data_IF_830105992085
#
_entry.id   IF_830105992085
#
_cell.length_a   1.000
_cell.length_b   1.000
_cell.length_c   1.000
_cell.angle_alpha   90.00
_cell.angle_beta   90.00
_cell.angle_gamma   90.00
#
_symmetry.space_group_name_H-M   'P 1'
#
loop_
_entity.id
_entity.type
_entity.pdbx_description
1 polymer ?
#
# COMPACT_ATOMS: atom_id res chain seq x y z
N UNK A 1 22.68 -16.04 -1.84
CA UNK A 1 22.59 -14.44 -2.17
C UNK A 1 21.45 -14.31 -3.20
N UNK A 2 21.26 -15.11 -3.90
CA UNK A 2 19.68 -15.07 -4.77
C UNK A 2 19.09 -16.30 -4.24
N UNK A 3 17.97 -16.55 -3.46
CA UNK A 3 16.99 -17.59 -3.58
C UNK A 3 16.17 -17.87 -4.57
N UNK A 4 15.12 -18.57 -4.90
CA UNK A 4 14.41 -18.75 -5.71
C UNK A 4 13.11 -18.38 -5.04
N UNK A 5 11.70 -17.94 -5.48
CA UNK A 5 10.99 -17.37 -4.41
C UNK A 5 10.13 -17.98 -3.52
N UNK A 6 9.89 -19.55 -4.69
CA UNK A 6 9.37 -20.70 -3.89
C UNK A 6 9.88 -21.45 -2.84
N UNK A 7 11.26 -20.78 -2.16
CA UNK A 7 12.20 -21.39 -1.59
C UNK A 7 12.37 -20.03 -0.32
N UNK A 8 11.95 -19.01 -0.79
CA UNK A 8 11.92 -18.13 0.79
C UNK A 8 11.18 -18.37 1.60
N UNK A 9 12.22 -17.65 2.99
CA UNK A 9 11.39 -17.78 4.08
C UNK A 9 11.47 -16.42 4.45
N UNK A 10 10.97 -15.98 5.83
CA UNK A 10 10.63 -14.84 6.40
C UNK A 10 12.03 -14.63 7.20
N UNK A 11 12.85 -15.79 7.60
CA UNK A 11 13.76 -15.50 8.52
C UNK A 11 15.17 -14.60 7.63
N UNK A 12 15.02 -15.67 6.41
CA UNK A 12 16.63 -14.97 5.38
C UNK A 12 16.11 -14.08 4.55
N UNK A 13 14.90 -12.94 4.09
CA UNK A 13 14.52 -12.96 2.81
C UNK A 13 13.28 -11.99 3.47
N UNK A 14 13.41 -11.81 4.70
CA UNK A 14 11.79 -10.86 5.06
C UNK A 14 10.60 -10.92 4.90
N UNK A 15 9.34 -10.59 5.08
CA UNK A 15 8.04 -11.14 5.94
C UNK A 15 7.08 -11.23 4.54
N UNK A 16 7.48 -10.20 3.46
CA UNK A 16 6.86 -9.89 2.37
C UNK A 16 7.69 -11.65 1.42
N UNK A 17 8.51 -11.40 1.23
CA UNK A 17 9.34 -13.02 0.14
C UNK A 17 9.04 -14.00 0.89
N UNK A 18 8.93 -13.91 2.46
CA UNK A 18 8.43 -15.18 3.18
C UNK A 18 6.95 -15.48 3.07
N UNK A 19 6.06 -14.60 2.95
CA UNK A 19 4.68 -15.04 2.21
C UNK A 19 4.46 -15.73 0.80
N UNK A 20 5.41 -14.81 0.37
CA UNK A 20 4.88 -15.13 -1.44
C UNK A 20 5.50 -16.33 -1.71
N UNK A 21 6.79 -17.14 -0.54
CA UNK A 21 7.14 -18.09 -0.98
C UNK A 21 6.03 -19.22 -0.63
N UNK A 22 5.63 -18.80 0.80
CA UNK A 22 4.48 -19.79 1.17
C UNK A 22 3.31 -20.08 0.56
N UNK A 23 2.83 -18.92 -0.24
CA UNK A 23 1.75 -19.14 -1.51
C UNK A 23 2.22 -19.97 -2.52
N UNK A 24 3.61 -19.99 -3.17
CA UNK A 24 3.73 -20.45 -3.87
C UNK A 24 4.44 -22.07 -3.83
N UNK A 25 4.18 -22.43 -2.53
CA UNK A 25 4.12 -24.07 -1.95
C UNK A 25 3.02 -24.29 -2.12
N UNK A 26 2.13 -23.49 -1.85
CA UNK A 26 0.76 -23.89 -1.73
C UNK A 26 -0.06 -24.08 -3.25
N UNK A 27 0.55 -23.88 -3.80
CA UNK A 27 0.05 -23.96 -5.27
C UNK A 27 -0.42 -22.73 -5.41
N UNK A 28 -0.93 -21.15 -5.34
CA UNK A 28 -1.50 -20.47 -5.52
C UNK A 28 -1.00 -19.66 -6.69
N UNK A 29 -1.33 -18.72 -6.79
CA UNK A 29 -1.33 -17.96 -8.53
C UNK A 29 -0.21 -16.96 -8.11
N UNK A 30 1.26 -16.86 -7.61
CA UNK A 30 1.97 -15.61 -7.75
C UNK A 30 3.09 -16.04 -8.91
N UNK A 31 3.25 -14.50 -9.28
CA UNK A 31 4.64 -14.61 -10.33
C UNK A 31 5.56 -14.89 -9.83
N UNK A 32 5.92 -15.77 -10.61
CA UNK A 32 7.68 -16.35 -10.42
C UNK A 32 8.44 -14.65 -10.66
N UNK A 33 9.46 -15.62 -9.66
CA UNK A 33 10.89 -14.50 -9.71
C UNK A 33 11.66 -14.93 -8.27
N UNK A 34 12.52 -14.06 -7.99
CA UNK A 34 13.94 -14.33 -6.89
C UNK A 34 13.87 -13.73 -5.88
N UNK A 35 14.65 -13.77 -4.80
CA UNK A 35 14.74 -12.56 -4.23
C UNK A 35 16.50 -12.99 -3.99
N UNK A 36 16.80 -11.61 -3.14
CA UNK A 36 18.45 -10.96 -2.83
C UNK A 36 18.39 -10.69 -1.26
N UNK A 37 18.61 -12.03 -0.82
CA UNK A 37 18.57 -12.78 0.69
C UNK A 37 19.24 -11.61 1.33
N UNK A 38 18.69 -11.35 2.80
CA UNK A 38 19.53 -10.66 3.66
C UNK A 38 21.04 -10.81 3.97
N UNK A 39 21.62 -12.35 3.82
CA UNK A 39 22.93 -12.28 3.47
C UNK A 39 23.72 -11.42 2.49
N UNK A 40 23.05 -11.37 1.57
CA UNK A 40 23.30 -10.26 0.31
C UNK A 40 23.75 -8.86 0.98
N UNK A 41 22.34 -8.64 1.51
CA UNK A 41 22.77 -7.06 1.92
C UNK A 41 23.36 -6.87 2.93
N UNK A 42 23.65 -7.90 4.43
CA UNK A 42 24.91 -8.08 5.12
C UNK A 42 26.15 -7.86 4.61
N UNK A 43 26.62 -8.68 3.38
CA UNK A 43 27.55 -8.53 2.68
C UNK A 43 28.08 -7.46 1.90
N UNK A 44 27.08 -6.71 1.37
CA UNK A 44 27.46 -5.12 0.48
C UNK A 44 27.43 -4.21 1.33
N UNK A 45 26.82 -4.62 2.68
CA UNK A 45 27.06 -2.96 3.50
C UNK A 45 28.31 -3.16 4.96
N UNK A 46 28.77 -4.90 4.61
CA UNK A 46 29.73 -4.79 5.81
C UNK A 46 30.68 -4.16 6.59
N UNK A 47 31.53 -3.28 5.22
CA UNK A 47 32.20 -2.39 5.51
C UNK A 47 32.17 -0.95 5.68
N UNK A 48 31.07 -0.37 5.79
CA UNK A 48 30.22 0.33 6.11
C UNK A 48 30.16 0.53 7.10
N UNK A 49 30.60 1.68 8.16
CA UNK A 49 29.94 2.24 9.48
C UNK A 49 28.62 2.44 10.05
N UNK A 50 27.67 1.83 9.32
CA UNK A 50 25.88 1.95 9.31
C UNK A 50 26.00 2.12 10.85
N UNK A 51 26.70 1.85 11.84
CA UNK A 51 26.08 2.09 13.02
C UNK A 51 26.24 3.19 14.05
N UNK A 52 27.02 4.06 13.39
CA UNK A 52 27.05 5.67 13.37
C UNK A 52 26.09 6.42 12.91
N UNK A 53 25.26 5.79 12.06
CA UNK A 53 24.47 6.21 11.09
C UNK A 53 22.95 5.69 11.44
N UNK A 54 22.61 4.97 12.39
CA UNK A 54 21.58 3.96 12.51
C UNK A 54 20.71 4.76 13.98
N UNK A 55 21.39 4.81 14.97
CA UNK A 55 21.48 4.90 15.99
C UNK A 55 21.66 5.60 17.08
N UNK A 56 22.54 6.58 16.58
CA UNK A 56 23.66 7.53 17.46
C UNK A 56 23.22 8.94 17.09
N UNK A 57 23.93 9.97 17.37
CA UNK A 57 23.46 11.53 17.10
C UNK A 57 24.24 11.60 15.45
N UNK A 58 24.52 10.65 14.67
CA UNK A 58 24.72 10.62 13.36
C UNK A 58 23.30 11.06 12.76
N UNK A 59 24.06 11.28 10.78
CA UNK A 59 23.18 11.73 9.52
C UNK A 59 22.18 10.13 9.29
N UNK A 60 21.00 10.11 9.52
CA UNK A 60 20.72 8.90 9.04
C UNK A 60 20.63 8.79 7.32
N UNK A 61 20.82 10.69 6.89
CA UNK A 61 21.03 10.59 5.19
C UNK A 61 22.58 10.41 4.95
N UNK A 62 23.27 10.47 5.91
CA UNK A 62 25.20 10.09 5.47
C UNK A 62 24.64 8.10 5.09
N UNK A 63 23.80 7.28 6.08
CA UNK A 63 23.68 6.27 5.79
C UNK A 63 23.42 5.83 4.51
N UNK A 64 22.45 6.43 3.83
CA UNK A 64 21.26 6.49 2.59
C UNK A 64 22.52 6.35 1.64
N UNK A 65 23.33 7.63 1.92
CA UNK A 65 24.31 8.32 0.51
C UNK A 65 24.80 7.33 0.74
N UNK A 66 25.77 6.61 1.71
CA UNK A 66 27.08 5.70 1.31
C UNK A 66 26.06 4.46 0.90
N UNK A 67 25.21 4.08 1.11
CA UNK A 67 24.89 3.07 0.48
C UNK A 67 24.50 3.18 -1.75
N UNK A 68 23.87 4.49 -1.99
CA UNK A 68 23.72 4.55 -3.00
C UNK A 68 25.13 5.01 -3.77
N UNK A 69 25.75 5.41 -3.16
CA UNK A 69 27.28 5.95 -3.76
C UNK A 69 27.62 4.53 -3.79
N UNK A 70 27.40 3.34 -3.12
CA UNK A 70 28.50 2.22 -3.70
C UNK A 70 28.06 1.15 -4.47
N UNK A 71 28.74 0.86 -6.18
CA UNK A 71 28.19 0.11 -6.76
C UNK A 71 27.84 -1.24 -6.27
N UNK A 72 26.87 -2.03 -6.94
CA UNK A 72 26.76 -3.36 -6.40
C UNK A 72 27.77 -4.63 -6.81
N UNK A 73 28.12 -5.13 -5.65
CA UNK A 73 29.44 -6.38 -6.04
C UNK A 73 29.16 -6.79 -7.34
N UNK A 74 30.03 -6.97 -7.71
CA UNK A 74 30.02 -8.04 -8.97
C UNK A 74 29.38 -9.37 -8.99
N UNK A 75 29.48 -10.10 -8.18
CA UNK A 75 29.30 -11.28 -7.68
C UNK A 75 27.50 -11.22 -7.69
N UNK A 76 27.03 -10.40 -6.71
CA UNK A 76 25.78 -10.00 -6.74
C UNK A 76 25.14 -9.77 -8.32
N UNK A 77 25.60 -8.99 -9.18
CA UNK A 77 25.39 -8.46 -10.53
C UNK A 77 25.38 -9.83 -11.31
N UNK A 78 26.33 -10.40 -11.18
CA UNK A 78 26.83 -11.96 -11.88
C UNK A 78 25.19 -12.87 -11.72
N UNK A 79 25.48 -12.68 -10.40
CA UNK A 79 24.28 -13.81 -9.68
C UNK A 79 22.55 -13.42 -9.96
N UNK A 80 22.55 -11.73 -10.16
CA UNK A 80 21.07 -11.12 -10.72
C UNK A 80 20.65 -11.55 -12.26
N UNK A 81 22.06 -11.78 -13.35
CA UNK A 81 22.49 -11.89 -14.23
C UNK A 81 21.97 -13.34 -14.96
N UNK A 82 22.33 -14.40 -14.30
CA UNK A 82 21.72 -15.45 -14.12
C UNK A 82 20.17 -15.76 -13.82
N UNK A 83 20.07 -15.06 -12.60
CA UNK A 83 18.59 -15.57 -12.58
C UNK A 83 17.55 -14.65 -13.71
N UNK A 84 18.00 -13.95 -13.86
CA UNK A 84 16.58 -12.88 -15.03
C UNK A 84 17.28 -13.52 -16.33
N UNK A 85 18.19 -14.15 -16.63
CA UNK A 85 18.11 -15.20 -17.81
C UNK A 85 17.42 -16.14 -17.67
N UNK A 86 17.33 -16.64 -16.27
CA UNK A 86 16.39 -18.19 -15.81
C UNK A 86 14.45 -17.75 -16.04
N UNK A 87 14.67 -16.40 -16.02
CA UNK A 87 13.25 -15.42 -15.88
C UNK A 87 13.12 -15.44 -17.54
N UNK A 88 14.19 -15.15 -18.46
CA UNK A 88 13.44 -14.90 -19.67
C UNK A 88 13.90 -13.65 -20.08
N UNK A 89 14.74 -12.59 -19.07
CA UNK A 89 15.01 -11.18 -18.97
C UNK A 89 13.69 -10.45 -19.71
N UNK A 90 12.44 -10.90 -18.69
CA UNK A 90 11.41 -9.90 -18.59
C UNK A 90 11.64 -8.72 -18.20
N UNK A 91 10.73 -7.32 -18.39
CA UNK A 91 10.94 -6.72 -17.51
C UNK A 91 10.32 -7.36 -15.85
N UNK A 92 10.58 -6.62 -15.29
CA UNK A 92 10.50 -6.78 -13.65
C UNK A 92 9.68 -6.32 -12.47
N UNK A 93 9.40 -6.29 -11.83
CA UNK A 93 9.29 -5.57 -10.26
C UNK A 93 10.17 -6.09 -9.43
N UNK A 94 11.08 -4.95 -9.00
CA UNK A 94 11.84 -4.84 -7.56
C UNK A 94 11.39 -4.47 -6.37
N UNK A 95 11.46 -5.08 -5.43
CA UNK A 95 10.55 -4.78 -4.24
C UNK A 95 11.00 -4.89 -2.85
N UNK A 96 10.99 -4.01 -1.99
CA UNK A 96 11.83 -3.94 -0.95
C UNK A 96 10.81 -5.37 0.24
N UNK A 97 11.90 -5.80 0.96
CA UNK A 97 11.22 -7.31 2.25
C UNK A 97 12.22 -6.88 3.27
N UNK A 98 11.76 -5.99 4.13
CA UNK A 98 12.87 -5.47 5.24
C UNK A 98 12.13 -6.57 6.19
N UNK A 99 13.44 -6.98 7.09
CA UNK A 99 13.08 -7.44 8.41
C UNK A 99 11.97 -6.75 9.40
N UNK A 100 10.80 -7.11 9.80
CA UNK A 100 9.70 -6.42 10.46
C UNK A 100 8.95 -5.92 9.90
N UNK A 101 8.67 -5.40 8.51
CA UNK A 101 7.64 -5.58 7.52
C UNK A 101 6.74 -5.73 7.60
N UNK A 102 5.48 -5.54 7.20
CA UNK A 102 4.25 -6.10 7.26
C UNK A 102 3.66 -7.31 8.41
N UNK A 103 4.11 -6.84 9.75
CA UNK A 103 3.60 -7.04 10.99
C UNK A 103 2.27 -7.35 11.42
N UNK A 104 1.73 -8.23 12.07
CA UNK A 104 0.29 -7.80 12.58
C UNK A 104 -0.11 -7.11 13.61
N UNK A 105 1.02 -5.93 14.26
CA UNK A 105 0.75 -5.14 14.44
C UNK A 105 0.78 -3.97 13.82
N UNK A 106 1.28 -3.71 12.53
CA UNK A 106 1.52 -2.66 12.03
C UNK A 106 1.58 -2.87 10.27
N UNK A 107 0.94 -2.53 9.40
CA UNK A 107 0.78 -2.53 8.03
C UNK A 107 1.61 -2.09 7.46
N UNK A 108 2.81 -1.22 8.09
CA UNK A 108 4.45 -0.86 7.33
C UNK A 108 3.99 0.05 6.08
N UNK A 109 2.93 0.25 5.57
CA UNK A 109 2.55 0.37 4.11
C UNK A 109 3.39 1.56 3.54
N UNK A 110 4.09 0.76 2.32
CA UNK A 110 4.79 1.63 1.46
C UNK A 110 6.35 2.35 2.27
N UNK A 111 6.50 1.96 3.69
CA UNK A 111 7.90 2.63 4.15
C UNK A 111 9.26 3.01 3.27
N UNK A 112 9.10 1.40 2.20
CA UNK A 112 10.21 1.49 1.49
C UNK A 112 10.01 1.65 0.31
N UNK A 113 11.11 1.58 -0.84
CA UNK A 113 11.04 1.89 -2.35
C UNK A 113 10.63 0.50 -2.95
N UNK A 114 9.86 0.69 -4.44
CA UNK A 114 9.23 -0.49 -5.10
C UNK A 114 9.58 0.42 -6.54
N UNK A 115 10.33 -0.45 -7.42
CA UNK A 115 10.22 -0.28 -8.48
C UNK A 115 9.46 -1.74 -9.58
N UNK A 116 8.54 -0.76 -10.87
CA UNK A 116 8.17 -1.36 -11.92
C UNK A 116 8.63 -1.19 -12.66
N UNK A 117 8.41 -2.34 -14.21
CA UNK A 117 8.98 -2.12 -15.01
C UNK A 117 10.28 -1.82 -15.46
N UNK A 118 11.58 -2.42 -14.56
CA UNK A 118 12.74 -2.29 -14.59
C UNK A 118 13.28 -3.28 -15.15
N UNK A 119 13.77 -3.16 -16.85
CA UNK A 119 14.36 -4.58 -17.41
C UNK A 119 16.25 -4.33 -17.38
N UNK A 120 16.66 -5.57 -17.49
CA UNK A 120 17.85 -5.99 -17.49
C UNK A 120 18.83 -5.44 -16.16
N UNK A 121 19.81 -6.51 -16.54
CA UNK A 121 20.77 -6.78 -15.32
C UNK A 121 21.20 -5.34 -14.30
N UNK A 122 21.70 -4.24 -15.33
CA UNK A 122 22.25 -2.94 -14.53
C UNK A 122 21.15 -2.12 -13.77
N UNK A 123 20.20 -2.26 -14.49
CA UNK A 123 18.97 -1.28 -13.58
C UNK A 123 18.37 -1.92 -12.61
N UNK A 124 18.33 -3.55 -12.17
CA UNK A 124 17.57 -4.36 -11.22
C UNK A 124 18.76 -4.13 -10.73
N UNK A 125 19.89 -4.10 -10.61
CA UNK A 125 21.00 -4.10 -9.81
C UNK A 125 21.13 -2.68 -8.76
N UNK A 126 20.50 -1.36 -9.97
CA UNK A 126 20.24 -0.48 -9.14
C UNK A 126 19.21 -0.14 -8.62
N UNK A 127 18.05 -0.55 -8.55
CA UNK A 127 16.78 -0.98 -7.83
C UNK A 127 17.39 -1.76 -6.69
N UNK A 128 17.73 -2.52 -6.78
CA UNK A 128 18.23 -3.64 -5.43
C UNK A 128 18.84 -2.62 -4.63
N UNK A 129 20.17 -1.89 -5.17
CA UNK A 129 20.38 -1.32 -4.18
C UNK A 129 19.64 0.20 -3.56
N UNK A 130 18.42 0.77 -4.22
CA UNK A 130 17.77 1.50 -3.79
C UNK A 130 16.71 1.49 -2.87
N UNK A 131 16.46 0.05 -3.14
CA UNK A 131 16.02 -0.99 -2.18
C UNK A 131 16.31 -0.64 -0.35
N UNK A 132 17.71 -0.90 -0.86
CA UNK A 132 18.48 -1.47 0.00
C UNK A 132 18.58 0.07 1.32
N UNK A 133 18.77 1.12 0.26
CA UNK A 133 19.11 2.87 1.22
C UNK A 133 17.85 3.04 1.49
N UNK A 134 16.64 2.49 1.45
CA UNK A 134 15.33 2.94 1.46
C UNK A 134 15.02 2.93 3.17
N UNK A 135 16.04 1.73 2.95
CA UNK A 135 16.03 1.32 4.91
C UNK A 135 16.28 2.97 5.97
N UNK A 136 17.04 3.83 5.49
CA UNK A 136 17.34 4.61 6.37
C UNK A 136 16.80 6.25 5.50
N UNK A 137 15.74 6.00 4.36
CA UNK A 137 14.87 6.97 4.27
C UNK A 137 14.10 7.74 5.34
N UNK A 138 14.37 8.65 5.15
CA UNK A 138 13.38 9.59 6.63
C UNK A 138 12.20 9.11 7.06
N UNK A 139 11.12 8.54 5.81
CA UNK A 139 10.04 7.64 6.58
C UNK A 139 9.85 6.72 7.22
N UNK A 140 11.24 5.63 6.55
CA UNK A 140 11.22 4.58 7.52
C UNK A 140 11.91 4.91 8.85
N UNK A 141 12.80 5.83 9.11
CA UNK A 141 13.13 6.42 9.76
C UNK A 141 12.21 6.72 10.91
N UNK A 142 11.31 7.74 10.84
CA UNK A 142 10.19 8.74 11.23
C UNK A 142 8.91 7.53 11.89
N UNK A 143 9.15 6.19 10.98
CA UNK A 143 7.86 4.75 11.36
C UNK A 143 8.70 4.51 12.50
N UNK A 144 10.16 4.23 12.07
CA UNK A 144 10.70 3.25 13.61
C UNK A 144 10.85 4.15 15.02
N UNK A 145 10.95 5.41 14.71
CA UNK A 145 11.15 5.94 15.78
C UNK A 145 9.79 6.14 16.76
N UNK A 146 8.87 6.04 16.32
CA UNK A 146 7.15 5.75 16.58
C UNK A 146 6.98 4.88 16.75
N UNK A 147 7.39 3.63 16.10
CA UNK A 147 7.07 2.19 16.76
C UNK A 147 8.16 1.85 18.32
N UNK A 148 8.87 2.93 18.85
CA UNK A 148 10.36 2.35 19.52
C UNK A 148 9.98 2.75 21.05
N UNK A 149 8.51 1.79 21.34
CA UNK A 149 7.99 2.10 22.24
C UNK A 149 8.36 0.27 22.83
N UNK A 150 8.22 -0.42 22.32
CA UNK A 150 8.58 -1.57 22.00
C UNK A 150 9.90 -2.28 21.26
N UNK A 151 10.66 -3.08 22.11
CA UNK A 151 12.00 -3.72 22.68
C UNK A 151 12.08 -4.73 21.55
N UNK A 152 11.16 -4.96 20.75
CA UNK A 152 11.17 -6.11 19.88
C UNK A 152 11.44 -5.63 17.97
N UNK A 153 10.84 -4.14 17.83
CA UNK A 153 11.16 -3.89 16.51
C UNK A 153 12.58 -2.82 16.44
N UNK A 154 13.20 -3.34 17.22
CA UNK A 154 14.95 -2.65 17.14
C UNK A 154 15.72 -4.36 16.63
N UNK A 155 14.80 -5.11 15.75
CA UNK A 155 15.97 -6.09 14.63
C UNK A 155 16.51 -5.49 13.93
N UNK A 156 17.46 -6.56 13.52
CA UNK A 156 18.84 -5.88 12.82
C UNK A 156 18.21 -5.31 11.73
N UNK A 157 18.68 -4.25 11.28
CA UNK A 157 18.25 -3.30 9.92
C UNK A 157 18.84 -3.88 8.48
N UNK A 158 18.07 -4.69 8.57
CA UNK A 158 18.28 -6.21 7.20
C UNK A 158 17.18 -5.51 6.40
N UNK A 159 17.79 -5.68 4.80
CA UNK A 159 16.50 -5.91 3.59
C UNK A 159 16.87 -7.13 2.70
N UNK A 160 15.82 -7.48 2.32
CA UNK A 160 16.21 -8.39 1.23
C UNK A 160 15.07 -7.87 0.01
N UNK A 161 15.55 -8.00 -1.66
CA UNK A 161 15.35 -7.27 -1.93
C UNK A 161 14.39 -8.35 -2.96
N UNK A 162 12.80 -8.37 -3.40
CA UNK A 162 12.38 -9.62 -4.29
C UNK A 162 12.15 -8.99 -5.63
N UNK A 163 12.34 -9.73 -6.81
CA UNK A 163 12.26 -9.68 -8.12
C UNK A 163 11.42 -10.77 -8.70
N UNK A 164 10.56 -9.93 -9.39
CA UNK A 164 9.48 -10.62 -9.74
C UNK A 164 9.47 -10.50 -11.30
N UNK A 165 8.72 -11.25 -12.07
CA UNK A 165 7.99 -10.89 -13.52
C UNK A 165 6.97 -9.83 -13.14
N UNK A 166 7.29 -8.49 -13.84
CA UNK A 166 5.94 -7.65 -14.43
C UNK A 166 5.03 -7.46 -14.79
N UNK A 167 3.61 -7.80 -14.14
CA UNK A 167 2.55 -8.23 -14.96
C UNK A 167 1.65 -6.94 -15.55
N UNK A 168 1.40 -6.68 -16.76
CA UNK A 168 0.89 -5.52 -17.23
C UNK A 168 -0.75 -5.79 -17.09
N UNK A 169 -1.05 -5.21 -15.97
CA UNK A 169 -2.36 -5.98 -15.46
C UNK A 169 -3.62 -5.00 -15.99
N UNK A 170 -4.94 -5.80 -16.39
CA UNK A 170 -5.86 -5.01 -16.96
C UNK A 170 -6.62 -4.57 -15.73
N UNK A 171 -6.43 -5.73 -15.25
CA UNK A 171 -7.41 -4.87 -13.43
C UNK A 171 -6.26 -5.22 -12.45
N UNK A 172 -6.26 -4.49 -11.89
CA UNK A 172 -5.84 -4.80 -10.03
C UNK A 172 -6.08 -4.30 -8.89
N UNK A 173 -6.29 -4.80 -7.72
CA UNK A 173 -7.17 -4.29 -6.57
C UNK A 173 -6.47 -4.64 -5.26
N UNK A 174 -7.14 -4.49 -4.56
CA UNK A 174 -6.42 -5.13 -2.50
C UNK A 174 -7.57 -6.11 -2.39
N UNK A 175 -7.59 -7.26 -1.51
CA UNK A 175 -8.69 -7.43 -0.80
C UNK A 175 -8.77 -8.34 0.78
N UNK A 176 -9.73 -7.39 1.02
CA UNK A 176 -9.62 -7.89 3.10
C UNK A 176 -10.45 -9.27 2.81
N UNK A 177 -9.91 -10.63 3.35
CA UNK A 177 -10.17 -11.91 3.46
C UNK A 177 -11.41 -11.18 4.82
N UNK A 178 -12.55 -11.92 4.89
CA UNK A 178 -13.21 -12.38 6.37
C UNK A 178 -12.37 -12.48 7.45
N UNK A 179 -12.45 -11.53 8.88
CA UNK A 179 -12.36 -11.49 10.31
C UNK A 179 -12.75 -12.53 10.53
N UNK A 180 -13.83 -12.36 10.88
CA UNK A 180 -15.59 -13.73 11.69
C UNK A 180 -16.22 -14.31 10.33
N UNK A 181 -16.99 -15.33 10.83
CA UNK A 181 -17.92 -16.22 10.12
C UNK A 181 -19.08 -15.15 9.88
N UNK A 182 -19.24 -13.79 10.00
CA UNK A 182 -20.16 -12.95 9.55
C UNK A 182 -19.91 -12.06 8.66
N UNK A 183 -18.72 -11.90 8.69
CA UNK A 183 -18.00 -10.85 7.83
C UNK A 183 -17.91 -11.51 5.97
N UNK A 184 -17.85 -10.42 5.51
CA UNK A 184 -17.82 -10.34 4.09
C UNK A 184 -16.44 -10.21 3.38
N UNK A 185 -16.11 -10.75 2.24
CA UNK A 185 -14.60 -10.57 1.40
C UNK A 185 -15.12 -9.18 0.86
N UNK A 186 -13.92 -8.14 1.27
CA UNK A 186 -14.26 -6.56 0.94
C UNK A 186 -12.74 -7.05 -0.16
N UNK A 187 -13.55 -6.51 -1.60
CA UNK A 187 -12.83 -5.87 -2.72
C UNK A 187 -12.69 -4.85 -3.33
N UNK A 188 -11.78 -3.99 -3.37
CA UNK A 188 -11.50 -2.84 -4.31
C UNK A 188 -10.77 -2.98 -5.47
N UNK A 189 -11.43 -2.96 -7.15
CA UNK A 189 -10.37 -3.22 -8.55
C UNK A 189 -10.70 -1.89 -9.30
N UNK A 190 -9.59 -1.71 -9.77
CA UNK A 190 -9.64 -0.41 -10.71
C UNK A 190 -8.94 -1.11 -12.09
N UNK A 191 -9.00 -0.46 -13.23
CA UNK A 191 -8.40 -0.92 -14.05
C UNK A 191 -6.66 -0.33 -13.95
N UNK A 192 -5.97 -1.10 -14.84
CA UNK A 192 -4.51 -0.57 -14.69
C UNK A 192 -3.61 -1.45 -13.84
N UNK A 193 -2.31 -0.58 -13.44
CA UNK A 193 -1.93 -1.42 -12.34
C UNK A 193 -2.20 -1.17 -10.96
N UNK A 194 -2.09 -2.36 -9.92
CA UNK A 194 -2.69 -1.85 -8.73
C UNK A 194 -1.86 -0.70 -7.78
N UNK A 195 -0.93 0.17 -7.60
CA UNK A 195 0.02 1.18 -7.13
C UNK A 195 -1.24 2.29 -7.12
N UNK A 196 -2.56 2.60 -8.25
CA UNK A 196 -3.30 3.14 -8.17
C UNK A 196 -4.19 3.42 -7.05
N UNK A 197 -4.69 1.80 -7.09
CA UNK A 197 -5.69 1.37 -5.94
C UNK A 197 -4.49 1.99 -4.69
N UNK A 198 -3.64 1.22 -4.08
CA UNK A 198 -3.05 0.92 -3.09
C UNK A 198 -2.66 2.39 -2.66
N UNK A 199 -2.13 3.09 -3.30
CA UNK A 199 -1.90 4.66 -3.25
C UNK A 199 -2.81 5.36 -3.01
N UNK A 200 -4.23 5.06 -3.02
CA UNK A 200 -5.18 6.09 -3.56
C UNK A 200 -5.75 7.12 -4.33
N UNK A 201 -5.17 6.86 -5.28
CA UNK A 201 -4.82 7.89 -6.34
C UNK A 201 -6.01 7.73 -7.41
N UNK A 202 -6.68 6.37 -7.17
CA UNK A 202 -7.92 6.39 -7.86
C UNK A 202 -8.73 6.30 -6.86
N UNK A 203 -10.29 6.70 -6.94
CA UNK A 203 -11.44 5.68 -6.53
C UNK A 203 -11.88 4.48 -7.11
N UNK A 204 -11.49 3.29 -6.78
CA UNK A 204 -11.87 1.78 -7.18
C UNK A 204 -13.09 1.79 -6.95
N UNK A 205 -14.22 0.65 -7.96
CA UNK A 205 -15.01 -0.20 -7.24
C UNK A 205 -14.90 -0.93 -5.98
N UNK A 206 -16.10 -0.89 -5.37
CA UNK A 206 -16.11 -1.88 -4.42
C UNK A 206 -17.24 -3.10 -4.41
N UNK A 207 -16.52 -4.11 -3.83
CA UNK A 207 -17.26 -5.04 -4.24
C UNK A 207 -17.06 -6.12 -3.22
N UNK A 208 -18.34 -6.51 -2.10
CA UNK A 208 -18.05 -7.29 -0.70
C UNK A 208 -19.54 -8.89 -1.21
N UNK A 209 -18.17 -9.86 -1.16
CA UNK A 209 -18.76 -10.80 -1.46
C UNK A 209 -19.00 -11.71 0.27
N UNK A 210 -20.43 -11.99 0.31
CA UNK A 210 -20.85 -12.61 1.58
C UNK A 210 -20.82 -14.36 1.33
N UNK A 211 -20.62 -15.16 2.46
CA UNK A 211 -20.15 -16.11 2.39
C UNK A 211 -21.39 -17.23 2.00
N UNK A 212 -22.61 -16.59 1.37
CA UNK A 212 -23.51 -17.51 0.64
C UNK A 212 -23.42 -17.32 -0.74
N UNK A 213 -22.50 -16.43 -1.27
CA UNK A 213 -21.67 -16.27 -2.62
C UNK A 213 -22.87 -15.19 -2.85
N UNK A 214 -23.16 -14.25 -2.39
CA UNK A 214 -24.21 -12.87 -3.15
C UNK A 214 -23.02 -11.81 -2.87
N UNK A 215 -23.03 -11.09 -4.06
CA UNK A 215 -22.60 -10.05 -4.56
C UNK A 215 -22.72 -8.64 -4.00
N UNK A 216 -22.45 -7.71 -3.98
CA UNK A 216 -23.14 -6.35 -4.06
C UNK A 216 -22.07 -5.65 -4.13
N UNK A 217 -22.11 -4.59 -5.14
CA UNK A 217 -21.49 -3.88 -5.52
C UNK A 217 -21.10 -2.28 -5.64
N UNK A 218 -20.60 -1.20 -5.70
CA UNK A 218 -20.53 0.11 -6.13
C UNK A 218 -19.71 0.21 -6.82
N UNK A 219 -19.91 1.04 -8.26
CA UNK A 219 -19.40 1.32 -9.76
C UNK A 219 -18.69 2.77 -9.34
N UNK A 220 -16.93 2.56 -9.29
CA UNK A 220 -16.83 4.41 -8.91
C UNK A 220 -16.17 4.96 -10.69
N UNK A 221 -15.60 6.19 -10.69
CA UNK A 221 -15.53 6.86 -11.68
C UNK A 221 -14.04 6.21 -12.28
N UNK A 222 -12.95 5.69 -11.34
CA UNK A 222 -11.82 4.71 -11.89
C UNK A 222 -11.33 5.92 -13.49
N UNK A 223 -11.40 7.25 -13.04
CA UNK A 223 -11.02 8.11 -13.83
C UNK A 223 -9.68 7.92 -14.82
N UNK A 224 -8.64 7.39 -13.92
CA UNK A 224 -7.49 7.14 -14.47
C UNK A 224 -6.92 5.81 -14.54
N UNK A 225 -6.05 5.56 -14.89
CA UNK A 225 -5.27 4.30 -14.88
C UNK A 225 -3.93 4.31 -15.10
N UNK A 226 -2.91 3.30 -14.53
CA UNK A 226 -1.50 3.69 -14.35
C UNK A 226 -1.09 2.23 -15.64
N UNK A 227 -0.36 2.18 -16.29
CA UNK A 227 0.05 1.12 -17.24
C UNK A 227 1.35 0.90 -17.18
N UNK A 228 2.05 0.19 -18.04
CA UNK A 228 3.54 0.41 -18.45
C UNK A 228 3.39 1.12 -20.16
N UNK A 229 4.51 1.96 -20.28
CA UNK A 229 4.79 1.89 -21.74
C UNK A 229 6.51 1.66 -21.68
N UNK A 230 6.59 0.40 -22.62
CA UNK A 230 8.19 0.50 -22.54
C UNK A 230 8.57 0.19 -21.29
N UNK A 231 9.69 0.89 -20.62
CA UNK A 231 10.26 1.01 -19.31
C UNK A 231 9.98 1.73 -18.50
N UNK A 232 8.72 2.47 -18.47
CA UNK A 232 8.09 3.71 -17.74
C UNK A 232 6.45 2.81 -17.43
N UNK A 233 6.28 3.67 -16.69
CA UNK A 233 4.88 4.17 -16.29
C UNK A 233 4.17 5.11 -16.55
N UNK A 234 2.92 5.10 -17.21
CA UNK A 234 1.89 6.48 -17.37
C UNK A 234 0.54 6.16 -16.71
N UNK A 235 0.25 7.81 -16.50
CA UNK A 235 -1.47 7.74 -16.26
C UNK A 235 -2.05 7.63 -17.05
N UNK A 236 -2.77 7.73 -17.41
CA UNK A 236 -4.26 7.55 -18.76
C UNK A 236 -5.36 7.77 -18.15
N UNK A 237 -6.06 8.48 -19.07
CA UNK A 237 -7.29 8.73 -18.67
C UNK A 237 -8.47 7.21 -19.35
N UNK A 238 -9.01 7.23 -18.30
CA UNK A 238 -10.00 6.01 -18.86
C UNK A 238 -11.32 6.32 -19.53
N UNK A 239 -11.53 6.01 -20.41
CA UNK A 239 -12.33 6.29 -21.19
C UNK A 239 -14.02 6.47 -20.63
N UNK A 240 -14.79 7.38 -21.05
CA UNK A 240 -15.87 7.48 -20.20
C UNK A 240 -16.91 6.54 -19.95
N UNK A 241 -17.05 5.92 -20.94
CA UNK A 241 -17.78 4.34 -21.29
C UNK A 241 -17.27 3.39 -20.54
N UNK A 242 -15.92 3.15 -20.29
CA UNK A 242 -15.14 2.52 -19.48
C UNK A 242 -15.47 2.74 -18.22
N UNK A 243 -15.19 3.76 -17.93
CA UNK A 243 -15.39 4.00 -16.28
C UNK A 243 -16.99 3.91 -15.52
N UNK A 244 -18.15 4.00 -16.35
CA UNK A 244 -19.48 3.47 -15.92
C UNK A 244 -19.48 1.92 -15.76
N UNK A 245 -18.45 1.28 -16.43
CA UNK A 245 -18.26 -0.32 -16.44
C UNK A 245 -17.75 -0.76 -15.16
N UNK A 246 -18.02 -2.05 -14.46
CA UNK A 246 -17.71 -2.78 -13.59
C UNK A 246 -16.48 -3.15 -13.48
N UNK A 247 -14.94 -2.59 -13.19
CA UNK A 247 -13.97 -3.49 -13.32
C UNK A 247 -13.73 -4.62 -13.51
N UNK A 248 -14.41 -5.93 -12.38
CA UNK A 248 -14.40 -6.98 -13.23
C UNK A 248 -15.95 -6.99 -12.86
N UNK A 249 -16.74 -8.89 -13.01
CA UNK A 249 -17.71 -9.24 -12.93
C UNK A 249 -17.98 -9.50 -11.66
N UNK A 250 -19.22 -10.13 -11.18
CA UNK A 250 -19.64 -11.02 -10.22
C UNK A 250 -18.80 -12.75 -9.79
N UNK A 251 -18.62 -13.21 -10.89
CA UNK A 251 -18.25 -14.44 -11.43
C UNK A 251 -16.70 -14.21 -10.90
N UNK A 252 -15.68 -13.33 -11.17
CA UNK A 252 -14.41 -12.68 -10.73
C UNK A 252 -14.33 -12.63 -9.57
N UNK A 253 -14.91 -11.47 -8.82
CA UNK A 253 -15.52 -11.26 -7.61
C UNK A 253 -15.70 -12.64 -7.03
N UNK A 254 -16.14 -13.38 -7.13
CA UNK A 254 -16.60 -14.80 -6.18
C UNK A 254 -15.53 -15.73 -6.52
N UNK A 255 -14.64 -15.77 -7.46
CA UNK A 255 -13.09 -16.33 -7.54
C UNK A 255 -12.04 -15.58 -7.17
N UNK A 256 -11.82 -14.17 -6.82
CA UNK A 256 -11.44 -13.35 -5.81
C UNK A 256 -11.63 -14.17 -4.24
N UNK A 257 -12.97 -14.04 -4.16
CA UNK A 257 -13.08 -14.61 -2.52
C UNK A 257 -12.61 -15.56 -1.83
N UNK A 258 -13.19 -16.76 -3.25
CA UNK A 258 -12.40 -17.63 -2.88
C UNK A 258 -10.82 -18.49 -2.93
N UNK A 259 -10.01 -17.50 -3.34
CA UNK A 259 -8.65 -17.45 -3.71
C UNK A 259 -8.66 -16.82 -2.24
N UNK A 260 -9.20 -15.64 -1.78
CA UNK A 260 -8.61 -15.01 -0.29
C UNK A 260 -9.03 -15.80 0.49
N UNK A 261 -9.70 -16.59 0.45
CA UNK A 261 -10.29 -17.99 1.65
C UNK A 261 -8.93 -19.11 1.74
N UNK A 262 -8.54 -19.43 0.44
CA UNK A 262 -7.09 -20.40 0.25
C UNK A 262 -5.83 -19.30 1.12
N UNK A 263 -6.04 -18.37 0.76
CA UNK A 263 -4.49 -17.17 1.01
C UNK A 263 -4.82 -17.29 2.93
N UNK A 264 -5.99 -17.15 3.54
CA UNK A 264 -6.74 -16.68 4.79
C UNK A 264 -6.18 -18.32 5.49
N UNK A 265 -6.23 -19.18 4.93
CA UNK A 265 -6.41 -20.63 5.31
C UNK A 265 -5.05 -21.04 5.30
N UNK A 266 -4.08 -20.22 4.67
CA UNK A 266 -2.56 -21.19 4.58
C UNK A 266 -1.80 -20.09 5.59
N UNK A 267 -2.20 -19.03 5.53
CA UNK A 267 -1.54 -17.90 6.95
C UNK A 267 -2.49 -18.26 8.10
N UNK A 268 -3.64 -18.97 8.37
CA UNK A 268 -4.21 -18.90 9.37
C UNK A 268 -5.46 -17.64 10.16
N UNK A 269 -5.25 -16.79 9.62
CA UNK A 269 -5.70 -15.64 9.93
C UNK A 269 -6.50 -14.59 8.64
N UNK A 270 -7.09 -13.80 8.97
CA UNK A 270 -7.59 -12.80 7.97
C UNK A 270 -6.13 -12.29 7.42
N UNK A 271 -6.47 -11.59 5.81
CA UNK A 271 -4.90 -11.51 5.06
C UNK A 271 -5.93 -10.21 4.03
N UNK A 272 -4.90 -9.37 3.95
CA UNK A 272 -4.90 -8.02 3.49
C UNK A 272 -4.27 -8.46 1.93
N UNK A 273 -4.60 -8.82 1.08
CA UNK A 273 -4.16 -9.56 -0.67
C UNK A 273 -4.40 -8.49 -1.78
N UNK A 274 -2.85 -8.13 -2.17
CA UNK A 274 -2.46 -7.48 -3.69
C UNK A 274 -2.92 -8.15 -4.60
N UNK A 275 -3.80 -8.02 -5.68
CA UNK A 275 -3.68 -8.80 -6.49
C UNK A 275 -4.21 -8.29 -8.26
N UNK A 276 -3.66 -8.89 -9.07
CA UNK A 276 -4.17 -8.51 -10.50
C UNK A 276 -4.39 -9.09 -11.29
N UNK A 277 -5.02 -8.78 -12.50
CA UNK A 277 -5.09 -9.80 -13.55
C UNK A 277 -4.82 -9.32 -14.94
N UNK A 278 -4.15 -10.71 -15.31
CA UNK A 278 -3.82 -10.35 -16.62
C UNK A 278 -4.00 -11.67 -17.66
N UNK A 279 -4.48 -10.98 -19.16
CA UNK A 279 -5.52 -12.17 -19.51
C UNK A 279 -6.54 -13.33 -18.98
N UNK A 280 -6.98 -12.47 -18.19
CA UNK A 280 -7.90 -13.65 -17.89
C UNK A 280 -7.91 -14.17 -16.48
N UNK A 281 -6.08 -14.04 -16.01
CA UNK A 281 -5.93 -14.96 -14.96
C UNK A 281 -5.35 -13.96 -14.00
N UNK A 282 -6.00 -14.49 -12.60
CA UNK A 282 -5.61 -13.65 -11.41
C UNK A 282 -4.20 -14.28 -10.65
N UNK A 283 -3.45 -12.97 -10.26
CA UNK A 283 -2.63 -13.26 -10.34
C UNK A 283 -1.93 -12.59 -8.46
N UNK A 284 -1.80 -13.07 -7.34
CA UNK A 284 -1.38 -12.35 -6.10
C UNK A 284 0.29 -11.72 -6.18
N UNK A 285 -0.18 -11.00 -5.93
CA UNK A 285 1.19 -9.65 -5.65
C UNK A 285 1.76 -9.53 -4.11
N UNK A 286 0.92 -9.60 -3.10
CA UNK A 286 1.32 -9.57 -1.66
C UNK A 286 -0.18 -10.23 -0.82
N UNK A 287 0.70 -10.40 0.14
CA UNK A 287 -0.47 -11.18 0.82
C UNK A 287 -0.11 -10.91 2.61
N UNK A 288 -0.53 -10.14 3.72
CA UNK A 288 -0.60 -9.81 5.05
C UNK A 288 -0.83 -9.86 5.81
N UNK A 289 -1.17 -9.83 7.21
CA UNK A 289 -2.34 -9.79 7.84
C UNK A 289 -3.71 -8.75 8.13
N UNK A 290 -3.92 -8.42 8.16
CA UNK A 290 -5.26 -7.44 8.24
C UNK A 290 -4.98 -6.64 9.94
N UNK A 291 -4.47 -5.35 9.35
CA UNK A 291 -4.06 -4.68 10.71
C UNK A 291 -5.29 -3.98 11.74
N UNK A 292 -5.91 -3.84 10.56
CA UNK A 292 -7.11 -2.36 10.64
C UNK A 292 -8.52 -2.75 10.23
N UNK A 293 -9.69 -3.39 10.68
CA UNK A 293 -11.01 -3.82 9.55
C UNK A 293 -11.44 -2.61 9.48
N UNK A 294 -12.08 -2.56 8.21
CA UNK A 294 -12.80 -1.73 7.69
C UNK A 294 -13.94 -1.68 8.74
N UNK A 295 -14.87 -0.34 8.46
CA UNK A 295 -15.74 -0.50 9.39
C UNK A 295 -16.83 -1.00 8.29
N UNK A 296 -17.69 -1.37 9.15
CA UNK A 296 -19.01 -2.20 9.22
C UNK A 296 -19.96 -0.85 8.22
N UNK A 297 -20.96 -1.25 7.29
CA UNK A 297 -21.49 -0.12 6.22
C UNK A 297 -22.13 0.43 7.58
N UNK A 298 -22.63 1.85 7.25
CA UNK A 298 -23.43 2.42 8.26
C UNK A 298 -24.88 2.38 7.46
N UNK A 299 -25.60 1.81 9.26
CA UNK A 299 -27.32 1.58 8.94
C UNK A 299 -27.41 3.25 8.43
N UNK A 300 -28.70 3.47 7.17
CA UNK A 300 -29.43 4.46 6.76
C UNK A 300 -30.01 4.88 8.63
N UNK A 301 -29.06 5.66 9.48
CA UNK A 301 -30.12 6.08 10.87
C UNK A 301 -30.47 7.16 10.22
N UNK A 302 -31.68 7.20 10.11
CA UNK A 302 -32.52 8.71 10.09
C UNK A 302 -32.24 9.50 11.31
N UNK A 303 -31.30 10.50 10.86
CA UNK A 303 -30.97 11.67 11.38
C UNK A 303 -31.35 12.78 11.42
N UNK A 304 -32.89 12.73 12.09
CA UNK A 304 -33.46 14.32 12.22
C UNK A 304 -32.46 15.60 12.34
N UNK A 305 -32.24 16.23 11.30
CA UNK A 305 -31.53 17.63 12.11
C UNK A 305 -30.69 18.30 10.77
N UNK A 306 -31.18 19.30 10.13
CA UNK A 306 -30.72 19.82 8.94
C UNK A 306 -29.55 20.51 9.26
N UNK A 307 -27.80 19.95 9.29
CA UNK A 307 -26.85 21.24 8.74
C UNK A 307 -27.12 20.30 7.61
N UNK A 308 -26.84 20.96 5.87
CA UNK A 308 -26.71 20.67 4.85
C UNK A 308 -25.68 20.30 4.70
N UNK A 309 -25.30 18.59 4.40
CA UNK A 309 -23.82 17.94 4.09
C UNK A 309 -22.94 18.47 2.81
N UNK A 310 -21.98 19.58 3.41
CA UNK A 310 -21.38 19.75 2.82
C UNK A 310 -20.33 19.49 1.20
N UNK A 311 -20.12 18.11 2.07
CA UNK A 311 -19.54 17.42 1.16
C UNK A 311 -20.10 15.50 1.56
N UNK A 312 -19.85 14.89 0.86
CA UNK A 312 -19.95 13.17 1.08
C UNK A 312 -19.30 12.43 0.23
N UNK A 313 -18.88 11.36 0.78
CA UNK A 313 -17.29 10.83 0.40
C UNK A 313 -17.70 9.51 1.28
N UNK A 314 -16.57 8.22 0.76
CA UNK A 314 -16.31 6.62 1.16
C UNK A 314 -16.29 7.02 2.82
N UNK A 315 -16.68 6.47 3.49
CA UNK A 315 -16.36 5.94 5.37
C UNK A 315 -15.03 5.67 5.06
N UNK A 316 -13.95 5.62 5.56
CA UNK A 316 -12.90 5.39 5.16
C UNK A 316 -12.33 4.28 7.29
N UNK A 317 -12.67 5.66 7.36
CA UNK A 317 -12.12 5.39 9.48
C UNK A 317 -13.92 5.73 10.09
N UNK A 318 -13.91 5.31 11.05
CA UNK A 318 -14.73 5.61 12.02
C UNK A 318 -14.89 7.15 13.18
N UNK A 319 -15.50 7.82 13.69
CA UNK A 319 -15.71 8.81 14.75
C UNK A 319 -15.91 9.85 13.92
N UNK A 320 -15.84 11.28 14.93
CA UNK A 320 -16.53 12.31 14.48
C UNK A 320 -15.80 13.38 15.10
N UNK A 321 -14.54 14.11 14.24
CA UNK A 321 -14.29 15.42 14.31
C UNK A 321 -14.82 16.48 14.12
N UNK A 322 -13.98 17.47 15.00
CA UNK A 322 -14.57 19.09 14.50
C UNK A 322 -13.13 20.09 14.46
N UNK A 323 -12.29 20.50 13.27
CA UNK A 323 -11.29 21.22 13.39
C UNK A 323 -10.82 22.15 12.36
N UNK A 324 -9.54 22.39 12.06
CA UNK A 324 -9.22 23.49 10.93
C UNK A 324 -9.11 22.21 10.03
N UNK A 325 -9.62 22.65 8.70
CA UNK A 325 -9.14 22.10 7.18
C UNK A 325 -7.94 22.77 6.76
N UNK A 326 -6.88 21.95 6.95
CA UNK A 326 -5.72 22.48 6.21
C UNK A 326 -5.56 21.19 4.92
N UNK A 327 -5.67 22.24 4.31
CA UNK A 327 -5.16 21.92 2.43
C UNK A 327 -3.86 22.02 2.27
N UNK A 328 -3.33 20.74 1.81
CA UNK A 328 -2.25 20.06 1.62
C UNK A 328 -2.23 19.18 0.34
N UNK A 329 -1.05 20.04 -0.25
CA UNK A 329 -1.25 19.26 -1.88
C UNK A 329 0.19 18.56 -2.44
N UNK A 330 1.05 18.21 -1.23
CA UNK A 330 2.07 17.83 -1.25
C UNK A 330 3.51 18.07 -0.51
N UNK A 331 4.61 17.79 -0.16
CA UNK A 331 5.45 17.65 0.45
C UNK A 331 5.61 19.16 1.18
N UNK A 332 5.84 20.06 -0.14
CA UNK A 332 5.94 21.29 0.50
C UNK A 332 4.81 22.17 1.23
N UNK A 333 3.94 21.60 1.55
CA UNK A 333 2.73 21.75 2.67
C UNK A 333 2.56 21.28 3.61
N UNK A 334 3.67 20.30 4.23
CA UNK A 334 4.03 19.74 5.25
C UNK A 334 4.10 20.65 6.63
N UNK A 335 5.02 21.33 6.39
CA UNK A 335 5.23 22.17 7.43
C UNK A 335 4.50 23.40 8.06
N UNK A 336 2.84 23.59 7.32
CA UNK A 336 1.88 24.24 7.78
C UNK A 336 0.95 23.43 8.48
N UNK A 337 1.26 22.06 8.81
CA UNK A 337 0.17 20.98 9.41
C UNK A 337 0.25 21.09 11.07
N UNK A 338 -0.57 21.37 11.95
CA UNK A 338 -0.90 21.73 13.13
C UNK A 338 -1.27 20.55 13.81
N UNK A 339 -0.70 19.88 14.93
CA UNK A 339 -1.76 19.07 15.93
C UNK A 339 -3.23 18.94 16.28
N UNK A 340 -3.99 18.18 15.76
CA UNK A 340 -5.73 18.62 16.20
C UNK A 340 -6.26 18.89 14.02
N UNK A 341 -5.03 19.60 13.24
CA UNK A 341 -6.00 20.03 11.95
C UNK A 341 -6.49 18.50 11.44
N UNK A 342 -7.96 19.01 10.56
CA UNK A 342 -8.08 18.49 10.07
C UNK A 342 -7.54 18.37 8.31
N UNK A 343 -7.05 16.91 7.85
CA UNK A 343 -6.01 17.06 6.35
C UNK A 343 -6.53 16.94 5.64
N UNK A 344 -6.50 18.13 4.72
CA UNK A 344 -7.51 18.12 2.95
C UNK A 344 -6.73 17.85 2.25
N UNK A 345 -6.85 17.01 0.99
CA UNK A 345 -5.98 16.43 0.16
C UNK A 345 -6.54 15.98 -0.48
N UNK A 346 -5.47 15.97 -1.97
CA UNK A 346 -6.35 15.01 -3.02
C UNK A 346 -6.32 13.52 -3.20
N UNK A 347 -5.10 12.93 -2.38
CA UNK A 347 -4.79 11.29 -1.61
C UNK A 347 -3.89 11.74 -0.86
N UNK A 348 -3.35 10.82 0.05
CA UNK A 348 -2.28 10.78 0.84
C UNK A 348 -1.73 8.98 0.41
N UNK A 349 0.02 9.38 0.27
CA UNK A 349 0.58 8.30 -0.16
C UNK A 349 1.51 8.70 1.20
N UNK A 350 2.34 6.90 1.21
CA UNK A 350 2.93 6.39 2.79
C UNK A 350 4.05 7.75 3.08
N UNK A 351 4.30 8.67 2.66
CA UNK A 351 5.39 10.32 2.81
C UNK A 351 4.45 10.92 3.57
N UNK A 352 3.50 10.84 3.57
CA UNK A 352 2.14 11.78 4.36
C UNK A 352 2.32 10.67 5.35
N UNK A 353 2.45 10.05 6.50
CA UNK A 353 2.19 9.11 7.23
C UNK A 353 2.83 9.76 8.71
N UNK A 354 4.11 10.94 8.88
CA UNK A 354 4.13 11.53 10.36
C UNK A 354 3.20 12.64 10.50
N UNK A 355 2.10 12.98 9.14
CA UNK A 355 0.96 14.20 8.92
C UNK A 355 -0.26 13.54 10.02
N UNK A 356 -0.10 12.35 9.67
CA UNK A 356 -1.75 11.53 9.64
C UNK A 356 -1.52 11.31 11.20
N UNK A 357 -0.60 10.92 11.96
CA UNK A 357 -0.33 10.71 13.30
C UNK A 357 -0.37 11.94 14.19
N UNK A 358 -0.19 13.39 13.38
CA UNK A 358 -1.16 14.38 14.64
C UNK A 358 -2.11 15.01 14.03
N UNK A 359 -2.97 14.78 12.72
CA UNK A 359 -3.83 15.26 12.70
C UNK A 359 -5.13 14.87 13.05
N UNK A 360 -6.63 15.72 13.26
CA UNK A 360 -7.72 15.22 14.07
C UNK A 360 -8.59 14.25 13.16
N UNK A 361 -8.36 14.81 11.78
CA UNK A 361 -8.97 14.00 10.91
C UNK A 361 -8.40 13.93 9.20
N UNK A 362 -9.13 13.23 8.68
CA UNK A 362 -8.42 13.06 7.10
C UNK A 362 -9.84 13.24 6.29
N UNK A 363 -9.54 14.25 5.37
CA UNK A 363 -10.47 13.72 3.93
C UNK A 363 -9.30 13.83 2.90
N UNK A 364 -10.13 13.11 1.74
CA UNK A 364 -9.57 13.16 0.45
C UNK A 364 -10.04 12.86 -0.39
N UNK A 365 -9.72 12.98 -1.91
CA UNK A 365 -10.12 13.70 -3.21
C UNK A 365 -10.92 12.36 -4.05
N UNK A 366 -9.54 11.39 -3.47
CA UNK A 366 -9.57 10.06 -4.34
C UNK A 366 -9.11 8.88 -3.34
N UNK A 367 -9.48 7.53 -3.22
CA UNK A 367 -8.66 6.27 -2.78
C UNK A 367 -10.48 5.90 -2.22
N UNK A 368 -10.32 4.18 -2.03
CA UNK A 368 -11.26 4.00 -1.28
C UNK A 368 -10.87 3.55 0.18
N UNK A 369 -11.85 2.46 0.51
CA UNK A 369 -11.87 2.27 2.22
C UNK A 369 -10.91 1.01 2.23
N UNK A 370 -10.23 0.22 1.10
CA UNK A 370 -8.80 -0.06 1.78
C UNK A 370 -7.82 0.64 1.25
N UNK A 371 -7.66 1.84 0.42
CA UNK A 371 -6.76 2.62 0.39
C UNK A 371 -5.81 2.98 1.86
N UNK A 372 -4.28 3.27 1.26
CA UNK A 372 -3.39 3.87 2.47
C UNK A 372 -3.83 4.96 3.56
N UNK A 373 -4.87 5.99 3.05
CA UNK A 373 -5.26 6.94 3.76
C UNK A 373 -6.27 6.53 4.61
N UNK A 374 -7.01 5.44 4.51
CA UNK A 374 -8.31 4.33 5.08
C UNK A 374 -7.03 4.09 6.22
N UNK A 375 -6.17 3.04 5.78
CA UNK A 375 -5.79 2.20 6.91
C UNK A 375 -5.23 2.83 7.54
N UNK A 376 -3.85 3.42 7.01
CA UNK A 376 -3.52 4.10 8.40
C UNK A 376 -4.09 5.18 9.43
N UNK A 377 -5.63 5.94 8.94
CA UNK A 377 -6.40 6.83 9.52
C UNK A 377 -7.02 5.48 10.67
N UNK A 378 -7.10 4.24 10.36
CA UNK A 378 -8.02 3.70 11.21
C UNK A 378 -7.13 3.12 12.38
N UNK A 379 -5.68 2.45 12.07
CA UNK A 379 -4.34 2.36 12.73
C UNK A 379 -3.95 3.54 13.74
N UNK A 380 -4.59 4.73 13.59
CA UNK A 380 -3.82 6.03 14.37
C UNK A 380 -5.49 6.35 14.93
N UNK A 381 -6.67 5.90 14.42
CA UNK A 381 -7.86 5.84 15.22
C UNK A 381 -8.72 7.51 15.20
N UNK A 382 -7.89 8.00 14.01
CA UNK A 382 -8.83 9.07 13.70
C UNK A 382 -9.71 8.92 12.29
N UNK A 383 -10.64 10.19 12.67
CA UNK A 383 -11.96 9.72 11.69
C UNK A 383 -11.61 10.15 10.42
N UNK A 384 -11.79 9.19 9.01
CA UNK A 384 -11.83 9.57 7.88
C UNK A 384 -12.79 9.56 6.82
N UNK A 385 -12.77 10.27 5.57
CA UNK A 385 -14.06 10.47 4.54
C UNK A 385 -13.19 10.43 3.88
N UNK A 386 -12.74 9.72 2.41
CA UNK A 386 -12.28 9.43 1.33
C UNK A 386 -13.15 9.95 -0.04
N UNK A 387 -12.44 9.61 -1.22
CA UNK A 387 -12.89 10.09 -2.54
C UNK A 387 -14.15 10.71 -2.82
N UNK A 388 -13.45 12.22 -2.11
CA UNK A 388 -14.91 13.10 -2.39
C UNK A 388 -14.22 14.04 -3.67
N UNK A 389 -15.00 14.03 -4.66
CA UNK A 389 -14.42 14.69 -5.33
C UNK A 389 -14.06 16.09 -5.39
N UNK A 390 -13.26 17.02 -5.43
CA UNK A 390 -12.38 18.27 -5.91
C UNK A 390 -12.35 19.31 -4.41
N UNK A 391 -12.42 18.31 -3.39
CA UNK A 391 -12.75 18.78 -1.75
C UNK A 391 -11.58 19.88 -1.65
N UNK A 392 -10.45 20.04 -2.18
CA UNK A 392 -9.17 20.90 -1.64
C UNK A 392 -9.34 22.09 -2.75
N UNK A 393 -10.60 21.98 -3.35
CA UNK A 393 -11.00 23.20 -3.99
C UNK A 393 -11.95 23.93 -3.32
N UNK A 394 -13.52 23.09 -3.15
CA UNK A 394 -14.58 23.19 -2.82
C UNK A 394 -14.22 23.73 -0.91
N UNK A 395 -13.09 23.24 0.14
CA UNK A 395 -12.93 23.76 1.04
C UNK A 395 -11.72 24.93 1.24
N UNK A 396 -11.97 25.77 2.15
CA UNK A 396 -11.26 26.62 2.22
C UNK A 396 -9.76 26.31 3.21
N UNK A 397 -8.86 26.92 3.14
CA UNK A 397 -7.77 26.69 4.23
C UNK A 397 -7.87 27.46 5.84
N UNK A 398 -8.10 26.43 6.88
CA UNK A 398 -8.36 27.11 8.10
C UNK A 398 -9.95 27.38 9.01
N UNK A 399 -10.75 26.73 7.16
CA UNK A 399 -12.16 26.55 7.71
C UNK A 399 -12.30 25.39 8.87
N UNK A 400 -13.38 26.32 9.63
CA UNK A 400 -13.46 24.88 10.76
C UNK A 400 -14.82 23.86 10.23
N UNK A 401 -14.52 22.75 10.27
CA UNK A 401 -15.39 21.63 9.19
C UNK A 401 -15.77 20.42 10.70
N UNK A 402 -16.65 20.13 10.69
CA UNK A 402 -16.75 18.15 11.47
C UNK A 402 -16.73 17.33 9.76
N UNK A 403 -15.85 16.35 10.35
CA UNK A 403 -15.84 14.84 9.33
C UNK A 403 -16.29 13.82 10.52
N UNK A 404 -17.27 13.48 9.76
CA UNK A 404 -18.24 12.31 10.49
C UNK A 404 -17.55 11.06 9.77
N UNK A 405 -16.81 9.92 9.73
CA UNK A 405 -16.46 9.19 9.06
C UNK A 405 -16.71 8.12 9.37
N UNK A 406 -18.05 8.09 9.87
CA UNK A 406 -18.78 6.66 10.09
C UNK A 406 -19.91 6.87 9.01
N UNK A 407 -20.30 8.08 9.02
CA UNK A 407 -21.28 8.35 7.74
C UNK A 407 -20.90 8.95 6.21
N UNK A 408 -19.58 9.03 6.45
CA UNK A 408 -19.10 9.37 5.11
C UNK A 408 -19.33 10.92 4.71
N UNK A 409 -19.59 11.75 5.90
CA UNK A 409 -20.01 12.96 5.65
C UNK A 409 -18.89 14.41 6.24
N UNK A 410 -18.56 15.49 5.82
CA UNK A 410 -18.07 17.00 5.94
C UNK A 410 -19.07 17.59 5.79
N UNK A 411 -19.42 18.45 7.13
CA UNK A 411 -19.67 19.81 7.15
C UNK A 411 -19.24 20.84 7.77
N UNK A 412 -19.60 21.82 7.34
CA UNK A 412 -19.18 23.22 7.98
C UNK A 412 -19.60 23.09 9.31
N UNK A 413 -19.16 24.02 10.12
CA UNK A 413 -19.03 23.84 12.19
C UNK A 413 -20.46 25.06 11.95
N UNK A 414 -20.57 25.99 11.13
CA UNK A 414 -20.68 27.14 11.17
C UNK A 414 -22.86 27.44 10.03
N UNK A 415 -23.30 26.11 9.99
CA UNK A 415 -24.43 25.62 9.06
C UNK A 415 -25.37 25.63 9.77
#
# INVERSE_FOLDING_TARGET
MIVPLMEAVADTCGGKAGALGALLRAGLPVPDGFVVSFGAYAAAVRDLDLGRCGDGPGDPGAAREAIEARPVDAAVVAALGRALDGLGDPPVAVRSSAAGEDTALASAAGQHESFLAVRGVGEVADAVRACWASLFSPRAIGYRAAAGGDDRLSGDLVMAVIVQRHLDAEVAGVMFTPAGPDDVTRIEASWGLGPSVVGGTVTPDAYRVAGDGSVTRAVADKRSRLDRQGTRLVVRDVPADARERPAIDDATALRLAELGGEIAAVFGGPQDVEWAIVDGRIWVLQARPVTAAPPPPASPSGASGTSAALLTGTPGSRGTVTGSARIVRGPGDFARVRPGDILVCPFTDPAWTPLLRIAGGVVTETGGVLSHAAIVAREQAIPAVLGIPNATSSLHDGTVITVDGTAGIVTAADA
#
